data_IF_328270224266
#
_entry.id   IF_328270224266
#
_cell.length_a   1.000
_cell.length_b   1.000
_cell.length_c   1.000
_cell.angle_alpha   90.00
_cell.angle_beta   90.00
_cell.angle_gamma   90.00
#
_symmetry.space_group_name_H-M   'P 1'
#
loop_
_entity.id
_entity.type
_entity.pdbx_description
1 polymer ?
#
# COMPACT_ATOMS: atom_id res chain seq x y z
N UNK A 1 -25.36 -4.16 22.92
CA UNK A 1 -24.92 -4.46 21.89
C UNK A 1 -22.98 -4.15 22.70
N UNK A 2 -22.67 -5.58 22.60
CA UNK A 2 -21.57 -5.89 23.32
C UNK A 2 -20.57 -5.56 21.73
N UNK A 3 -19.87 -5.00 21.76
CA UNK A 3 -18.79 -4.45 20.81
C UNK A 3 -17.71 -5.54 20.18
N UNK A 4 -18.15 -5.77 19.37
CA UNK A 4 -17.13 -7.09 18.17
C UNK A 4 -15.61 -7.16 18.58
N UNK A 5 -15.27 -7.94 19.56
CA UNK A 5 -13.61 -8.53 19.48
C UNK A 5 -12.81 -8.44 18.03
N UNK A 6 -12.58 -7.48 18.01
CA UNK A 6 -11.60 -7.88 16.60
C UNK A 6 -11.50 -9.91 16.50
N UNK A 7 -11.49 -9.79 15.25
CA UNK A 7 -12.02 -11.48 15.20
C UNK A 7 -10.78 -11.83 13.88
N UNK A 8 -9.93 -13.09 14.45
CA UNK A 8 -9.02 -13.86 13.52
C UNK A 8 -9.54 -14.13 12.44
N UNK A 9 -9.33 -14.11 10.95
CA UNK A 9 -9.87 -14.48 10.27
C UNK A 9 -9.32 -16.09 10.10
N UNK A 10 -10.28 -16.93 9.33
CA UNK A 10 -9.75 -18.16 8.60
C UNK A 10 -8.94 -18.18 7.68
N UNK A 11 -7.71 -18.75 7.71
CA UNK A 11 -6.96 -19.42 5.85
C UNK A 11 -8.54 -19.25 4.87
N UNK A 12 -9.15 -20.10 5.34
CA UNK A 12 -10.28 -19.99 4.05
C UNK A 12 -11.13 -18.63 3.86
N UNK A 13 -11.64 -18.27 5.03
CA UNK A 13 -11.63 -16.56 4.57
C UNK A 13 -11.16 -15.57 3.90
N UNK A 14 -9.79 -15.80 4.15
CA UNK A 14 -8.93 -14.87 4.08
C UNK A 14 -8.47 -15.38 1.96
N UNK A 15 -8.70 -16.71 1.82
CA UNK A 15 -9.14 -17.21 0.67
C UNK A 15 -10.06 -16.46 -0.43
N UNK A 16 -11.57 -16.60 0.08
CA UNK A 16 -12.33 -15.66 -0.31
C UNK A 16 -12.60 -14.79 -0.61
N UNK A 17 -11.56 -13.75 0.52
CA UNK A 17 -11.22 -12.64 0.09
C UNK A 17 -10.49 -12.24 -1.04
N UNK A 18 -9.43 -13.32 -1.09
CA UNK A 18 -8.32 -13.51 -2.40
C UNK A 18 -8.84 -13.40 -3.80
N UNK A 19 -10.08 -14.21 -4.00
CA UNK A 19 -11.16 -14.80 -4.61
C UNK A 19 -11.59 -14.23 -5.63
N UNK A 20 -12.46 -12.92 -4.44
CA UNK A 20 -12.90 -12.13 -4.17
C UNK A 20 -12.59 -10.67 -5.01
N UNK A 21 -10.90 -10.60 -4.49
CA UNK A 21 -10.27 -8.78 -4.78
C UNK A 21 -10.04 -9.27 -6.62
N UNK A 22 -9.48 -10.84 -6.91
CA UNK A 22 -9.36 -10.83 -7.85
C UNK A 22 -10.17 -10.78 -9.24
N UNK A 23 -11.63 -11.39 -8.96
CA UNK A 23 -12.54 -11.89 -9.78
C UNK A 23 -13.04 -10.01 -9.86
N UNK A 24 -12.81 -9.00 -9.39
CA UNK A 24 -13.24 -7.73 -9.36
C UNK A 24 -12.48 -6.95 -10.17
N UNK A 25 -10.74 -7.43 -10.09
CA UNK A 25 -9.26 -6.91 -11.09
C UNK A 25 -9.06 -7.38 -12.13
N UNK A 26 -9.73 -8.80 -12.44
CA UNK A 26 -9.05 -8.97 -13.75
C UNK A 26 -10.08 -9.03 -14.89
N UNK A 27 -9.42 -9.20 -16.00
CA UNK A 27 -10.47 -8.98 -17.10
C UNK A 27 -11.44 -10.30 -16.85
N UNK A 28 -12.43 -10.51 -18.06
CA UNK A 28 -13.55 -11.53 -17.69
C UNK A 28 -12.67 -12.93 -18.24
N UNK A 29 -11.67 -12.69 -19.63
CA UNK A 29 -11.24 -14.01 -20.13
C UNK A 29 -9.86 -14.50 -19.47
N UNK A 30 -9.30 -14.17 -18.18
CA UNK A 30 -8.39 -14.24 -17.34
C UNK A 30 -9.05 -15.08 -15.82
N UNK A 31 -10.16 -14.42 -15.45
CA UNK A 31 -11.27 -15.25 -14.44
C UNK A 31 -11.06 -16.71 -14.73
N UNK A 32 -11.20 -17.44 -15.69
CA UNK A 32 -11.85 -18.94 -16.13
C UNK A 32 -10.29 -19.78 -16.05
N UNK A 33 -9.40 -18.78 -15.84
CA UNK A 33 -8.08 -19.64 -15.53
C UNK A 33 -7.37 -19.42 -14.20
N UNK A 34 -7.90 -18.77 -13.14
CA UNK A 34 -7.39 -18.23 -11.83
C UNK A 34 -8.52 -18.87 -10.57
N UNK A 35 -8.47 -20.29 -10.47
CA UNK A 35 -9.38 -20.92 -9.58
C UNK A 35 -8.68 -21.50 -8.55
N UNK A 36 -7.20 -21.37 -8.41
CA UNK A 36 -6.45 -21.65 -7.03
C UNK A 36 -5.36 -20.61 -6.84
N UNK A 37 -5.82 -20.64 -5.31
CA UNK A 37 -4.89 -18.98 -4.48
C UNK A 37 -4.38 -19.89 -3.73
N UNK A 38 -3.10 -19.82 -4.38
CA UNK A 38 -1.68 -20.72 -3.21
C UNK A 38 -1.32 -20.42 -2.57
N UNK A 39 -1.36 -20.45 -1.18
CA UNK A 39 -0.73 -20.03 0.41
C UNK A 39 0.67 -19.86 0.02
N UNK A 40 1.07 -18.98 -0.29
CA UNK A 40 2.78 -18.38 -0.53
C UNK A 40 2.84 -18.69 0.98
N UNK A 41 2.10 -17.81 2.03
CA UNK A 41 3.05 -17.49 3.05
C UNK A 41 1.58 -17.24 4.22
N UNK A 42 1.77 -17.64 5.42
CA UNK A 42 0.73 -16.76 6.58
C UNK A 42 1.27 -16.17 7.84
N UNK A 43 1.23 -15.42 8.35
CA UNK A 43 1.47 -15.04 9.74
C UNK A 43 0.14 -14.96 10.79
N UNK A 44 0.40 -14.95 11.62
CA UNK A 44 -1.08 -14.27 12.61
C UNK A 44 -1.39 -13.14 11.93
N UNK A 45 -1.06 -12.23 11.48
CA UNK A 45 -1.08 -10.89 11.06
C UNK A 45 -2.39 -10.63 9.46
N UNK A 46 -1.38 -11.97 8.80
CA UNK A 46 -1.78 -12.01 6.99
C UNK A 46 -1.38 -12.85 6.58
N UNK A 47 -2.51 -13.02 5.74
CA UNK A 47 -2.01 -14.33 4.63
C UNK A 47 -1.42 -13.72 2.93
N UNK A 48 -0.70 -14.41 2.64
CA UNK A 48 -0.22 -14.50 0.97
C UNK A 48 -0.61 -15.10 0.12
N UNK A 49 -1.65 -14.99 -1.22
CA UNK A 49 -1.72 -15.78 -1.93
C UNK A 49 -0.86 -15.50 -3.28
N UNK A 50 -0.64 -16.77 -3.97
CA UNK A 50 -0.32 -16.25 -5.18
C UNK A 50 -1.36 -16.48 -6.63
N UNK A 51 -1.19 -15.80 -7.34
CA UNK A 51 -2.28 -16.66 -8.49
C UNK A 51 -1.30 -16.96 -9.32
N UNK A 52 -2.34 -17.85 -10.06
CA UNK A 52 -1.85 -18.40 -10.88
C UNK A 52 -1.38 -18.25 -12.50
N UNK A 53 -2.12 -17.12 -13.00
CA UNK A 53 -2.31 -16.09 -13.72
C UNK A 53 -1.27 -15.04 -13.27
N UNK A 54 -0.30 -15.06 -12.77
CA UNK A 54 0.82 -14.02 -12.35
C UNK A 54 0.58 -13.40 -10.64
N UNK A 55 0.81 -12.86 -9.74
CA UNK A 55 1.05 -11.26 -8.90
C UNK A 55 0.55 -12.28 -8.00
N UNK A 56 0.18 -11.74 -6.75
CA UNK A 56 -0.20 -12.13 -5.28
C UNK A 56 -1.01 -11.08 -4.88
N UNK A 57 -1.68 -11.58 -3.54
CA UNK A 57 -2.61 -10.16 -2.49
C UNK A 57 -1.88 -10.62 -1.45
N UNK A 58 -2.20 -9.67 -0.61
CA UNK A 58 -1.75 -10.05 0.76
C UNK A 58 -3.23 -9.53 1.57
N UNK A 59 -3.79 -10.91 2.32
CA UNK A 59 -4.80 -10.30 2.88
C UNK A 59 -4.66 -10.25 4.32
N UNK A 60 -5.42 -9.62 4.75
CA UNK A 60 -5.67 -9.04 6.39
C UNK A 60 -5.53 -10.38 7.33
N UNK A 61 -5.06 -10.81 8.50
CA UNK A 61 -5.49 -12.10 9.27
C UNK A 61 -6.46 -11.31 10.27
N UNK A 62 -6.70 -10.25 10.70
CA UNK A 62 -7.96 -9.84 11.55
C UNK A 62 -8.87 -8.78 10.79
N UNK A 63 -10.27 -9.05 11.32
CA UNK A 63 -11.29 -8.38 10.22
C UNK A 63 -11.66 -6.98 11.19
N UNK A 64 -10.76 -6.53 12.17
CA UNK A 64 -10.89 -5.14 12.15
C UNK A 64 -9.72 -4.22 11.19
N UNK A 65 -9.27 -4.70 9.85
CA UNK A 65 -8.35 -4.14 9.37
C UNK A 65 -9.34 -3.58 8.04
N UNK A 66 -8.76 -3.05 6.73
CA UNK A 66 -9.01 -3.58 5.57
C UNK A 66 -8.78 -5.10 4.80
N UNK A 67 -9.57 -5.76 4.33
CA UNK A 67 -9.36 -7.06 4.25
C UNK A 67 -7.71 -7.14 2.86
N UNK A 68 -7.56 -6.35 1.69
CA UNK A 68 -6.52 -6.13 1.22
C UNK A 68 -5.47 -4.83 2.11
N UNK A 69 -4.10 -5.21 2.37
CA UNK A 69 -3.19 -5.09 2.65
C UNK A 69 -2.48 -4.43 1.48
N UNK A 70 -1.73 -5.00 0.63
CA UNK A 70 -1.02 -5.27 -0.69
C UNK A 70 -1.61 -6.19 -1.79
N UNK A 71 -1.05 -5.66 -3.12
CA UNK A 71 -1.09 -6.86 -4.08
C UNK A 71 0.11 -6.32 -5.36
N UNK A 72 -0.46 -6.96 -5.96
CA UNK A 72 0.74 -7.20 -7.19
C UNK A 72 -0.32 -7.98 -8.76
N UNK A 73 -0.19 -7.36 -9.65
CA UNK A 73 -0.30 -8.01 -10.71
C UNK A 73 0.83 -9.08 -12.04
N UNK A 74 1.63 -8.59 -11.34
CA UNK A 74 2.86 -9.82 -11.97
C UNK A 74 3.65 -10.18 -10.80
N UNK A 75 4.47 -11.10 -11.39
CA UNK A 75 5.56 -12.13 -10.27
C UNK A 75 4.68 -12.73 -9.63
N UNK A 76 5.97 -12.99 -8.68
CA UNK A 76 5.45 -14.56 -7.54
C UNK A 76 5.80 -14.46 -6.22
N UNK A 77 5.27 -14.29 -5.20
CA UNK A 77 5.74 -14.14 -3.83
C UNK A 77 6.46 -15.71 -3.46
N UNK A 78 7.68 -15.12 -3.38
CA UNK A 78 8.47 -16.51 -2.72
C UNK A 78 9.03 -15.97 -1.63
N UNK A 79 8.31 -16.60 -0.20
CA UNK A 79 9.19 -16.66 1.10
C UNK A 79 10.16 -16.78 1.30
N UNK A 80 11.04 -17.48 0.45
CA UNK A 80 12.30 -17.90 0.63
C UNK A 80 13.59 -16.49 0.27
N UNK A 81 13.12 -15.98 -0.95
CA UNK A 81 13.75 -14.79 -1.53
C UNK A 81 12.91 -13.66 -1.59
N UNK A 82 12.32 -12.86 -0.46
CA UNK A 82 12.06 -11.14 -0.48
C UNK A 82 12.82 -10.23 -0.68
N UNK A 83 12.21 -9.17 -1.15
CA UNK A 83 13.21 -7.99 -1.45
C UNK A 83 12.85 -7.72 0.17
N UNK A 84 14.19 -6.49 0.58
CA UNK A 84 14.32 -5.97 1.81
C UNK A 84 13.00 -4.93 2.34
N UNK A 85 12.54 -4.41 1.38
CA UNK A 85 11.48 -3.36 1.38
C UNK A 85 10.14 -4.31 1.60
N UNK A 86 9.98 -5.12 0.98
CA UNK A 86 9.00 -6.10 1.11
C UNK A 86 8.93 -7.05 2.33
N UNK A 87 10.16 -7.46 3.02
CA UNK A 87 10.16 -7.94 4.10
C UNK A 87 10.01 -6.55 5.55
N UNK A 88 10.42 -5.87 5.30
CA UNK A 88 10.10 -4.27 6.44
C UNK A 88 8.70 -3.95 6.44
N UNK A 89 7.96 -4.08 4.45
CA UNK A 89 6.68 -3.59 5.05
C UNK A 89 5.80 -4.92 5.40
N UNK A 90 6.10 -6.14 5.78
CA UNK A 90 5.44 -7.48 6.40
C UNK A 90 5.69 -7.35 7.71
N UNK A 91 6.60 -6.83 8.19
CA UNK A 91 7.03 -6.74 9.83
C UNK A 91 6.22 -5.31 10.34
N UNK A 92 6.00 -4.45 9.32
CA UNK A 92 5.16 -3.17 9.74
C UNK A 92 3.83 -3.65 10.15
N UNK A 93 3.10 -4.64 9.06
CA UNK A 93 1.57 -5.46 9.10
C UNK A 93 1.82 -5.77 10.37
N UNK A 94 2.71 -6.84 10.45
CA UNK A 94 2.28 -7.77 12.03
C UNK A 94 2.44 -6.81 13.15
N UNK A 95 3.52 -5.87 13.48
CA UNK A 95 3.48 -4.97 14.56
C UNK A 95 2.14 -4.09 14.33
N UNK A 96 1.54 -3.55 13.28
CA UNK A 96 0.79 -2.79 13.38
C UNK A 96 -0.44 -3.35 13.81
N UNK A 97 -1.33 -5.03 13.37
CA UNK A 97 -2.11 -5.23 13.66
C UNK A 97 -2.18 -6.41 15.30
N UNK A 98 -1.02 -6.43 15.44
CA UNK A 98 -0.87 -6.99 17.25
C UNK A 98 -0.58 -5.89 17.86
N UNK A 99 -1.12 -4.65 17.80
CA UNK A 99 -0.95 -3.65 18.10
C UNK A 99 -2.52 -2.97 18.23
N UNK A 100 -3.38 -3.64 17.65
CA UNK A 100 -4.44 -3.94 17.75
C UNK A 100 -5.27 -4.69 18.09
N UNK A 101 -4.72 -5.87 18.65
CA UNK A 101 -5.11 -6.77 19.27
C UNK A 101 -5.37 -6.47 20.72
N UNK A 102 -3.88 -5.85 21.28
CA UNK A 102 -3.83 -5.22 22.55
C UNK A 102 -4.38 -4.28 22.99
N UNK A 103 -5.09 -3.45 22.24
CA UNK A 103 -5.19 -2.20 22.09
C UNK A 103 -7.21 -2.63 22.75
N UNK A 104 -7.65 -2.47 24.12
CA UNK A 104 -8.61 -1.98 24.40
C UNK A 104 -9.76 -1.21 23.68
N UNK A 105 -9.26 -0.66 22.94
CA UNK A 105 -10.10 0.10 21.46
C UNK A 105 -9.94 -0.75 20.63
N UNK A 106 -10.80 -1.95 20.64
CA UNK A 106 -11.58 -2.54 20.01
C UNK A 106 -12.77 -2.11 19.27
N UNK A 107 -13.12 -0.72 19.77
CA UNK A 107 -14.35 -0.11 19.26
C UNK A 107 -14.54 1.08 18.70
N UNK A 108 -13.47 1.70 18.37
CA UNK A 108 -13.45 2.65 17.05
C UNK A 108 -13.32 1.66 15.54
N UNK A 109 -14.34 1.13 15.38
CA UNK A 109 -14.80 1.36 14.11
C UNK A 109 -14.13 2.68 13.39
N UNK A 110 -12.32 2.47 12.91
CA UNK A 110 -12.26 3.64 12.21
C UNK A 110 -13.41 3.81 10.75
N UNK A 111 -14.49 4.34 11.04
CA UNK A 111 -15.18 5.34 10.46
C UNK A 111 -14.12 6.05 10.40
N UNK A 112 -13.78 5.97 9.40
CA UNK A 112 -12.78 7.09 8.37
C UNK A 112 -13.98 8.15 8.48
N UNK A 113 -14.12 8.74 9.46
CA UNK A 113 -14.59 9.83 9.78
C UNK A 113 -13.81 10.58 8.74
N UNK A 114 -14.32 10.57 7.22
CA UNK A 114 -14.10 10.95 6.12
C UNK A 114 -13.54 12.55 6.60
N UNK A 115 -12.11 12.23 6.09
CA UNK A 115 -11.10 13.49 6.65
C UNK A 115 -12.57 15.37 6.37
N UNK A 116 -12.76 15.30 7.69
CA UNK A 116 -14.23 16.40 7.64
C UNK A 116 -13.62 17.33 6.92
N UNK A 117 -13.58 17.84 5.65
CA UNK A 117 -13.68 18.73 5.17
C UNK A 117 -12.08 19.78 5.48
N UNK A 118 -11.41 19.42 5.82
CA UNK A 118 -10.07 20.26 5.83
C UNK A 118 -9.81 19.94 4.25
N UNK A 119 -9.88 21.13 3.89
CA UNK A 119 -9.28 21.73 2.67
C UNK A 119 -7.73 20.86 2.03
N UNK A 120 -8.28 19.99 1.57
CA UNK A 120 -6.74 19.27 0.44
C UNK A 120 -5.89 20.89 0.65
N UNK A 121 -4.69 21.06 0.85
CA UNK A 121 -3.76 22.26 0.73
C UNK A 121 -3.47 22.24 -0.41
N UNK A 122 -4.25 24.11 -0.75
CA UNK A 122 -3.76 24.54 -2.42
C UNK A 122 -2.58 24.71 -2.74
N UNK A 123 -2.02 23.06 -3.23
CA UNK A 123 -0.77 23.14 -3.16
C UNK A 123 -0.44 23.52 -4.93
N UNK A 124 1.00 23.88 -5.22
CA UNK A 124 1.69 23.68 -6.41
C UNK A 124 0.92 22.55 -7.11
N UNK A 125 0.55 22.97 -8.71
CA UNK A 125 0.25 21.31 -9.57
C UNK A 125 1.91 21.59 -10.53
N UNK A 126 3.11 20.77 -9.58
CA UNK A 126 4.10 20.22 -10.58
C UNK A 126 4.09 18.80 -11.09
N UNK A 127 4.31 18.73 -11.75
CA UNK A 127 4.90 17.57 -12.33
C UNK A 127 6.54 17.09 -12.91
N UNK A 128 6.33 15.73 -12.86
CA UNK A 128 8.26 15.70 -13.13
C UNK A 128 8.62 15.79 -14.32
N UNK A 129 8.04 15.93 -15.85
CA UNK A 129 8.01 15.91 -16.79
C UNK A 129 8.15 17.60 -17.48
N UNK A 130 8.19 18.42 -18.23
CA UNK A 130 8.25 19.28 -19.11
C UNK A 130 6.95 19.72 -18.94
N UNK A 131 7.53 21.46 -18.09
CA UNK A 131 8.46 21.93 -18.12
C UNK A 131 9.70 22.05 -17.12
N UNK A 132 8.97 21.80 -15.80
CA UNK A 132 9.23 21.30 -14.63
C UNK A 132 11.06 20.68 -14.52
N UNK A 133 11.42 19.66 -15.69
CA UNK A 133 12.42 18.71 -15.74
C UNK A 133 13.59 19.78 -16.81
N UNK A 134 13.49 21.04 -16.97
CA UNK A 134 14.17 21.53 -17.80
C UNK A 134 15.54 21.14 -17.11
N UNK A 135 15.92 21.32 -16.56
CA UNK A 135 17.49 21.55 -15.87
C UNK A 135 17.96 20.17 -15.08
N UNK A 136 17.26 19.00 -15.89
CA UNK A 136 17.55 17.36 -15.02
C UNK A 136 18.36 17.22 -16.09
N UNK A 137 19.52 16.13 -16.09
CA UNK A 137 20.43 15.87 -17.21
C UNK A 137 19.51 15.26 -18.34
N UNK A 138 20.03 15.46 -19.34
CA UNK A 138 18.90 14.72 -20.73
C UNK A 138 17.67 14.84 -20.17
N UNK A 139 17.14 15.84 -19.51
CA UNK A 139 15.68 16.00 -19.42
C UNK A 139 15.16 14.96 -19.32
N UNK A 140 15.67 13.98 -17.75
CA UNK A 140 15.07 12.84 -17.06
C UNK A 140 14.12 13.66 -16.42
N UNK A 141 12.90 12.80 -15.86
CA UNK A 141 12.09 12.97 -14.99
C UNK A 141 12.20 13.35 -13.71
N UNK A 142 12.30 14.76 -12.95
CA UNK A 142 12.50 14.81 -11.57
C UNK A 142 12.77 14.00 -10.56
N UNK A 143 11.57 12.95 -10.53
CA UNK A 143 11.57 11.99 -9.65
C UNK A 143 10.73 12.68 -8.92
N UNK A 144 9.45 11.60 -8.56
CA UNK A 144 8.39 11.75 -7.57
C UNK A 144 8.72 12.18 -6.31
N UNK A 145 10.02 11.72 -5.13
CA UNK A 145 10.10 12.41 -3.76
C UNK A 145 10.54 13.50 -3.78
N UNK A 146 11.21 14.08 -5.08
CA UNK A 146 11.79 15.32 -5.21
C UNK A 146 10.75 16.45 -5.60
N UNK A 147 9.69 15.87 -6.50
CA UNK A 147 8.63 16.77 -6.88
C UNK A 147 7.81 17.04 -5.78
N UNK A 148 7.54 16.17 -4.77
CA UNK A 148 6.67 16.05 -3.67
C UNK A 148 6.99 16.89 -2.92
N UNK A 149 8.31 16.85 -2.44
CA UNK A 149 9.05 17.72 -1.41
C UNK A 149 9.16 19.05 -1.60
N UNK A 150 9.46 19.08 -2.81
CA UNK A 150 9.32 20.62 -3.77
C UNK A 150 7.90 21.47 -3.20
N UNK A 151 6.74 20.35 -4.15
CA UNK A 151 5.78 21.20 -3.88
C UNK A 151 5.14 21.39 -2.20
N UNK A 152 5.82 20.50 -1.16
CA UNK A 152 6.12 20.92 0.30
C UNK A 152 6.44 22.22 1.15
N UNK A 153 7.73 22.08 0.23
CA UNK A 153 8.74 23.28 0.83
C UNK A 153 7.76 24.25 -0.08
N UNK A 154 7.49 24.39 -1.16
CA UNK A 154 7.06 25.97 -1.72
C UNK A 154 5.60 26.17 -1.12
N UNK A 155 4.94 25.22 -0.60
CA UNK A 155 3.78 25.87 0.29
C UNK A 155 4.07 25.94 1.60
N UNK A 156 5.19 25.93 2.39
CA UNK A 156 5.11 26.31 3.83
C UNK A 156 6.10 27.49 3.09
N UNK A 157 6.82 27.99 2.02
CA UNK A 157 7.49 29.07 1.94
C UNK A 157 9.05 28.72 2.55
N UNK A 158 9.29 27.88 2.24
CA UNK A 158 10.84 27.25 2.86
C UNK A 158 11.65 26.74 2.74
N UNK A 159 12.47 26.68 2.19
CA UNK A 159 13.72 28.37 2.40
C UNK A 159 13.30 29.11 1.65
N UNK A 160 13.09 30.47 2.23
CA UNK A 160 12.65 31.72 0.93
C UNK A 160 13.96 31.37 0.19
N UNK A 161 15.41 31.38 0.49
CA UNK A 161 16.00 31.45 -0.63
C UNK A 161 16.84 29.80 -0.30
N UNK A 162 17.21 29.84 -1.59
CA UNK A 162 18.10 28.13 -2.03
C UNK A 162 19.85 28.88 -1.27
N UNK A 163 20.40 28.19 -0.78
CA UNK A 163 22.07 27.75 -0.67
C UNK A 163 22.38 27.22 -1.58
N UNK A 164 23.99 27.45 -1.92
CA UNK A 164 25.24 26.53 -2.36
C UNK A 164 24.38 26.27 -4.22
N UNK A 165 25.21 25.67 -4.55
CA UNK A 165 24.94 25.07 -6.28
C UNK A 165 25.56 23.61 -6.01
N UNK A 166 24.81 23.05 -6.95
CA UNK A 166 25.45 21.27 -7.12
C UNK A 166 25.51 21.17 -8.79
N UNK A 167 26.42 20.66 -9.40
CA UNK A 167 26.89 19.74 -10.37
C UNK A 167 26.87 18.48 -10.37
N UNK A 168 25.95 17.52 -11.62
CA UNK A 168 25.90 16.41 -11.64
C UNK A 168 26.57 16.18 -12.61
N UNK A 169 27.51 14.89 -12.52
CA UNK A 169 28.18 14.32 -13.69
C UNK A 169 27.56 13.48 -14.39
#
# INVERSE_FOLDING_TARGET
YSPSEAKRITQWQAQQQAYSFWGKQMPQKARAKSRTANTASRSDAYYVFNNDAGGFVIIAGDDAVAPVLGYTSTGTFDAGNLPDGLKDLLKSYERQIAALANSNQANQTATRTGFSGEKLLNTAKWDQMAPFNKYTPNKYPVGCAATAGAIVMQYHGYPAKGTGSHSYK
#
